data_IF_135161119797
#
_entry.id   IF_135161119797
#
_cell.length_a   1.000
_cell.length_b   1.000
_cell.length_c   1.000
_cell.angle_alpha   90.00
_cell.angle_beta   90.00
_cell.angle_gamma   90.00
#
_symmetry.space_group_name_H-M   'P 1'
#
loop_
_entity.id
_entity.type
_entity.pdbx_description
1 polymer ?
#
# COMPACT_ATOMS: atom_id res chain seq x y z
N UNK A 1 -15.08 0.13 1.32
CA UNK A 1 -13.71 -0.13 0.83
C UNK A 1 -12.71 -1.33 1.65
N UNK A 2 -12.80 -1.25 3.11
CA UNK A 2 -12.55 -1.92 4.11
C UNK A 2 -13.12 -3.25 4.07
N UNK A 3 -14.32 -4.15 3.98
CA UNK A 3 -14.47 -5.09 3.67
C UNK A 3 -14.06 -5.97 2.55
N UNK A 4 -13.73 -4.94 1.38
CA UNK A 4 -13.48 -5.45 0.51
C UNK A 4 -11.87 -5.87 0.31
N UNK A 5 -11.25 -4.84 1.08
CA UNK A 5 -9.56 -5.30 1.56
C UNK A 5 -9.39 -6.58 1.78
N UNK A 6 -10.75 -7.09 3.22
CA UNK A 6 -10.65 -7.60 3.76
C UNK A 6 -10.50 -8.69 3.02
N UNK A 7 -11.63 -8.87 2.13
CA UNK A 7 -11.80 -10.42 1.56
C UNK A 7 -10.27 -10.62 0.18
N UNK A 8 -10.01 -9.00 0.06
CA UNK A 8 -8.51 -9.72 -1.03
C UNK A 8 -7.46 -10.12 -0.55
N UNK A 9 -7.48 -9.79 1.31
CA UNK A 9 -6.49 -10.61 2.30
C UNK A 9 -6.82 -11.92 2.35
N UNK A 10 -8.21 -12.02 2.16
CA UNK A 10 -8.68 -13.81 2.79
C UNK A 10 -7.71 -14.28 1.99
N UNK A 11 -8.46 -13.85 0.69
CA UNK A 11 -8.23 -15.00 -1.10
C UNK A 11 -6.82 -15.10 -0.82
N UNK A 12 -6.36 -14.14 -0.85
CA UNK A 12 -4.56 -13.83 -1.29
C UNK A 12 -3.92 -15.38 0.07
N UNK A 13 -4.27 -15.08 1.43
CA UNK A 13 -3.88 -16.31 2.40
C UNK A 13 -4.49 -17.70 1.56
N UNK A 14 -5.71 -17.72 1.58
CA UNK A 14 -6.75 -18.86 0.83
C UNK A 14 -6.11 -19.60 0.06
N UNK A 15 -5.37 -18.77 -1.10
CA UNK A 15 -4.90 -19.65 -2.17
C UNK A 15 -3.28 -19.91 -2.09
N UNK A 16 -2.96 -19.31 -1.18
CA UNK A 16 -1.66 -20.11 -0.50
C UNK A 16 -1.54 -20.88 0.09
N UNK A 17 -2.67 -21.16 1.35
CA UNK A 17 -2.80 -22.22 1.29
C UNK A 17 -3.49 -23.36 1.13
N UNK A 18 -4.28 -23.34 0.07
CA UNK A 18 -4.81 -23.94 -0.80
C UNK A 18 -3.96 -25.06 -1.90
N UNK A 19 -2.50 -24.51 -1.93
CA UNK A 19 -1.80 -24.87 -2.31
C UNK A 19 -0.95 -26.12 -1.75
N UNK A 20 -1.13 -27.19 -2.23
CA UNK A 20 -0.26 -28.14 -1.28
C UNK A 20 1.27 -28.22 -1.57
N UNK A 21 2.11 -27.74 -2.54
CA UNK A 21 3.43 -28.06 -2.93
C UNK A 21 4.18 -26.67 -2.67
N UNK A 22 5.11 -27.15 -1.75
CA UNK A 22 5.96 -25.65 -1.31
C UNK A 22 6.25 -24.87 -2.54
N UNK A 23 7.15 -25.70 -3.39
CA UNK A 23 7.29 -24.93 -4.83
C UNK A 23 6.52 -24.16 -5.26
N UNK A 24 5.43 -24.83 -5.11
CA UNK A 24 4.32 -23.99 -5.68
C UNK A 24 3.48 -22.80 -5.10
N UNK A 25 3.38 -22.88 -3.68
CA UNK A 25 3.42 -21.95 -2.80
C UNK A 25 4.31 -21.00 -2.69
N UNK A 26 5.30 -20.87 -3.02
CA UNK A 26 6.46 -19.72 -2.87
C UNK A 26 6.54 -19.08 -4.63
N UNK A 27 6.37 -20.31 -5.37
CA UNK A 27 5.77 -19.07 -6.89
C UNK A 27 4.33 -18.53 -7.15
N UNK A 28 3.88 -19.06 -5.67
CA UNK A 28 2.15 -17.97 -5.61
C UNK A 28 2.86 -16.93 -5.32
N UNK A 29 3.38 -17.10 -3.80
CA UNK A 29 3.47 -15.46 -3.07
C UNK A 29 4.57 -14.56 -3.85
N UNK A 30 5.40 -14.98 -4.82
CA UNK A 30 6.37 -14.71 -5.58
C UNK A 30 5.66 -13.66 -6.95
N UNK A 31 4.52 -14.11 -7.29
CA UNK A 31 3.33 -13.58 -8.15
C UNK A 31 2.63 -12.33 -6.95
N UNK A 32 1.99 -12.81 -6.20
CA UNK A 32 1.92 -11.61 -5.42
C UNK A 32 2.27 -10.36 -4.72
N UNK A 33 3.93 -10.78 -4.76
CA UNK A 33 5.04 -9.77 -4.40
C UNK A 33 5.04 -8.83 -5.84
N UNK A 34 5.13 -9.61 -6.74
CA UNK A 34 5.26 -8.33 -8.15
C UNK A 34 3.32 -7.74 -8.50
N UNK A 35 2.26 -8.25 -8.25
CA UNK A 35 0.80 -7.99 -8.34
C UNK A 35 1.04 -6.57 -7.60
N UNK A 36 1.43 -6.61 -6.10
CA UNK A 36 1.74 -5.70 -5.52
C UNK A 36 2.76 -4.42 -5.62
N UNK A 37 3.56 -4.84 -6.30
CA UNK A 37 4.62 -3.93 -6.71
C UNK A 37 4.09 -3.26 -8.18
N UNK A 38 3.53 -3.97 -9.28
CA UNK A 38 2.42 -3.07 -10.16
C UNK A 38 1.55 -2.07 -9.54
N UNK A 39 0.75 -2.76 -8.55
CA UNK A 39 -0.11 -1.69 -7.67
C UNK A 39 0.03 -0.61 -7.12
N UNK A 40 1.52 -0.69 -6.32
CA UNK A 40 2.36 0.30 -6.43
C UNK A 40 2.47 1.73 -6.78
N UNK A 41 3.48 0.99 -8.18
CA UNK A 41 3.73 2.11 -8.96
C UNK A 41 2.60 2.11 -9.79
N UNK A 42 1.18 1.58 -9.86
CA UNK A 42 -0.12 2.25 -10.63
C UNK A 42 -0.85 3.44 -9.38
N UNK A 43 0.03 4.05 -8.01
CA UNK A 43 -0.80 4.34 -7.00
C UNK A 43 -1.88 3.93 -6.39
N UNK A 44 -2.16 2.57 -6.62
CA UNK A 44 -3.51 1.75 -5.89
C UNK A 44 -2.87 1.23 -4.89
N UNK A 45 -2.59 1.93 -3.80
CA UNK A 45 -1.93 2.15 -2.13
C UNK A 45 -3.27 1.15 -1.74
N UNK A 46 -4.62 1.20 -1.81
CA UNK A 46 -5.04 0.66 -1.03
C UNK A 46 -5.52 -0.99 -1.06
N UNK A 47 -5.09 -1.68 -2.74
CA UNK A 47 -5.28 -2.77 -2.99
C UNK A 47 -3.81 -3.79 -2.78
N UNK A 48 -2.70 -2.64 -2.73
CA UNK A 48 -1.42 -2.84 -2.35
C UNK A 48 -1.17 -3.26 -0.90
N UNK A 49 -1.78 -2.58 -0.24
CA UNK A 49 -1.78 -2.78 1.36
C UNK A 49 -2.80 -4.20 1.44
N UNK A 50 -3.99 -4.33 1.13
CA UNK A 50 -4.51 -5.67 0.97
C UNK A 50 -3.81 -6.71 0.95
N UNK A 51 -3.13 -6.57 -0.22
CA UNK A 51 -2.74 -8.05 -0.63
C UNK A 51 -1.37 -8.06 0.35
N UNK A 52 -0.80 -7.26 0.98
CA UNK A 52 0.80 -7.10 1.75
C UNK A 52 -0.15 -7.90 3.30
N UNK A 53 -1.46 -7.53 3.38
CA UNK A 53 -1.69 -7.93 4.69
C UNK A 53 -2.31 -9.70 4.79
N UNK A 54 -2.71 -9.70 3.34
CA UNK A 54 -2.38 -11.61 3.04
C UNK A 54 -1.26 -12.16 3.55
N UNK A 55 -0.52 -11.50 2.43
CA UNK A 55 0.83 -12.05 3.10
C UNK A 55 1.73 -12.04 4.77
N UNK A 56 0.94 -11.15 5.03
CA UNK A 56 1.61 -10.80 6.55
C UNK A 56 0.66 -11.64 7.67
N UNK A 57 -0.72 -12.00 7.24
CA UNK A 57 -1.48 -12.94 7.74
C UNK A 57 -0.59 -13.89 8.66
N UNK A 58 -1.15 -14.09 10.00
CA UNK A 58 -0.56 -15.27 10.79
C UNK A 58 -0.45 -16.54 9.90
N UNK A 59 -1.88 -17.37 9.48
CA UNK A 59 -1.48 -18.73 8.70
C UNK A 59 -0.70 -18.12 7.61
N UNK A 60 -0.03 -17.33 6.60
CA UNK A 60 1.07 -17.52 5.77
C UNK A 60 1.71 -17.36 6.29
N UNK A 61 2.36 -16.53 7.24
CA UNK A 61 3.88 -16.01 8.10
C UNK A 61 4.33 -17.82 8.61
N UNK A 62 3.21 -18.56 9.09
CA UNK A 62 4.18 -19.74 9.73
C UNK A 62 4.22 -20.61 8.19
N UNK A 63 4.35 -20.27 7.37
CA UNK A 63 4.95 -21.56 6.43
C UNK A 63 6.64 -21.50 6.08
N UNK A 64 7.02 -21.95 7.25
CA UNK A 64 8.48 -22.13 7.56
C UNK A 64 9.40 -22.32 5.96
N UNK A 65 8.79 -23.65 6.08
CA UNK A 65 9.55 -24.18 4.72
C UNK A 65 9.04 -23.50 3.34
N UNK A 66 8.10 -22.53 3.28
CA UNK A 66 7.72 -22.15 2.03
C UNK A 66 8.36 -20.61 1.59
N UNK A 67 8.71 -20.05 2.82
CA UNK A 67 9.38 -18.91 3.16
C UNK A 67 11.06 -18.80 3.20
N UNK A 68 11.39 -20.35 3.49
CA UNK A 68 12.42 -20.73 3.35
C UNK A 68 12.96 -21.05 1.91
N UNK A 69 12.05 -21.91 0.93
CA UNK A 69 12.58 -22.03 -0.02
C UNK A 69 12.40 -20.63 -1.07
N UNK A 70 11.35 -19.59 -0.89
CA UNK A 70 11.59 -18.54 -1.50
C UNK A 70 12.54 -17.43 -1.28
N UNK A 71 13.15 -17.34 -0.37
CA UNK A 71 14.43 -16.59 0.24
C UNK A 71 15.42 -17.37 -0.72
N UNK A 72 15.50 -18.36 -0.88
CA UNK A 72 16.82 -19.55 -1.54
C UNK A 72 16.55 -19.30 -2.97
N UNK A 73 15.45 -19.29 -3.47
CA UNK A 73 14.87 -19.22 -5.17
C UNK A 73 14.11 -18.10 -5.57
N UNK A 74 13.88 -17.26 -5.20
CA UNK A 74 13.42 -15.88 -5.08
C UNK A 74 13.60 -15.16 -4.58
N UNK A 75 15.05 -14.51 -4.32
CA UNK A 75 15.43 -13.74 -3.37
C UNK A 75 15.52 -12.37 -3.95
N UNK A 76 15.58 -12.40 -4.82
CA UNK A 76 15.02 -10.44 -5.27
C UNK A 76 13.70 -10.40 -5.23
N UNK A 77 12.42 -11.39 -5.30
CA UNK A 77 11.02 -11.12 -4.71
C UNK A 77 10.99 -10.85 -3.00
N UNK A 78 11.48 -11.65 -2.39
CA UNK A 78 11.58 -11.87 -0.94
C UNK A 78 12.43 -10.24 -0.97
N UNK A 79 13.27 -9.86 -0.71
CA UNK A 79 14.02 -8.41 -0.53
C UNK A 79 12.77 -7.13 -1.21
N UNK A 80 12.20 -7.61 -2.13
CA UNK A 80 11.04 -6.44 -3.02
C UNK A 80 10.16 -6.34 -1.79
N UNK A 81 9.47 -7.62 -1.44
CA UNK A 81 8.16 -7.71 -0.20
C UNK A 81 9.09 -7.08 1.02
N UNK A 82 9.99 -7.49 1.65
CA UNK A 82 10.63 -6.49 2.54
C UNK A 82 10.79 -5.17 2.86
N UNK A 83 11.10 -4.48 1.40
CA UNK A 83 10.96 -2.93 0.88
C UNK A 83 9.64 -2.64 1.10
N UNK A 84 8.40 -2.91 0.43
CA UNK A 84 7.12 -2.51 0.30
C UNK A 84 6.59 -3.17 2.22
N UNK A 85 6.83 -3.85 2.35
CA UNK A 85 6.49 -4.30 3.84
C UNK A 85 6.94 -2.98 4.53
N UNK A 86 8.03 -2.71 4.77
CA UNK A 86 8.57 -1.36 5.57
C UNK A 86 8.14 -0.17 5.21
N UNK A 87 8.00 0.09 3.57
CA UNK A 87 7.11 1.00 3.09
C UNK A 87 5.42 1.57 3.67
N UNK A 88 4.99 0.43 3.86
CA UNK A 88 3.82 0.65 4.09
C UNK A 88 3.00 0.25 5.98
N UNK A 89 4.62 -0.28 6.49
CA UNK A 89 4.44 -0.12 7.56
C UNK A 89 4.47 1.49 8.15
N UNK A 90 5.00 2.35 8.10
CA UNK A 90 4.97 3.74 8.56
C UNK A 90 4.27 4.59 7.57
N UNK A 91 3.01 5.03 7.99
CA UNK A 91 2.50 5.88 6.79
C UNK A 91 3.08 7.58 7.48
N UNK A 92 3.91 7.99 8.38
CA UNK A 92 4.08 9.09 8.88
C UNK A 92 5.67 8.83 8.34
N UNK A 93 6.58 7.78 7.75
CA UNK A 93 7.73 7.93 7.35
C UNK A 93 7.67 8.97 5.84
N UNK A 94 8.92 9.50 6.04
CA UNK A 94 9.28 10.77 5.03
C UNK A 94 9.13 9.72 3.13
N UNK A 95 9.28 8.39 3.42
CA UNK A 95 9.29 7.63 1.85
C UNK A 95 7.96 7.66 1.76
N UNK A 96 6.81 7.38 3.21
CA UNK A 96 5.48 6.50 2.39
C UNK A 96 5.25 7.86 1.49
N UNK A 97 5.15 9.02 2.75
CA UNK A 97 4.57 10.48 2.35
C UNK A 97 5.26 11.48 0.62
N UNK A 98 6.58 10.90 0.67
CA UNK A 98 6.94 10.88 -1.20
C UNK A 98 6.34 10.91 -2.06
N UNK A 99 5.99 8.87 -1.47
CA UNK A 99 5.13 8.04 -2.47
C UNK A 99 3.80 8.54 -2.72
N UNK A 100 3.08 9.19 -1.44
CA UNK A 100 1.81 9.57 -1.58
C UNK A 100 1.72 10.34 -2.57
N UNK A 101 2.66 11.79 -1.69
CA UNK A 101 2.51 13.07 -2.68
C UNK A 101 3.05 12.30 -4.52
N UNK A 102 4.05 11.74 -5.08
CA UNK A 102 3.63 11.31 -6.24
C UNK A 102 2.36 10.52 -6.89
N UNK A 103 2.09 9.74 -6.08
CA UNK A 103 1.08 8.71 -6.84
C UNK A 103 -0.31 9.72 -7.43
N UNK A 104 -0.63 11.16 -6.19
CA UNK A 104 -1.08 12.07 -6.33
C UNK A 104 -1.40 12.93 -7.09
N UNK A 105 -0.09 12.96 -7.54
CA UNK A 105 0.46 13.76 -9.30
C UNK A 105 0.11 13.18 -10.10
N UNK A 106 -0.02 11.93 -10.50
CA UNK A 106 -0.77 11.36 -11.78
C UNK A 106 -1.89 10.40 -11.18
N UNK A 107 -2.94 10.73 -12.09
CA UNK A 107 -3.99 10.57 -11.82
C UNK A 107 -4.20 9.45 -12.71
N UNK A 108 -4.86 8.21 -12.84
CA UNK A 108 -5.58 7.72 -11.47
C UNK A 108 -5.03 7.14 -10.51
N UNK A 109 -5.47 7.83 -9.12
CA UNK A 109 -4.86 6.70 -7.77
C UNK A 109 -5.66 6.73 -6.79
N UNK A 110 -5.22 5.62 -5.55
CA UNK A 110 -6.42 5.37 -4.85
C UNK A 110 -5.66 4.75 -3.58
N UNK A 111 -5.62 6.07 -2.51
CA UNK A 111 -5.28 6.54 -1.23
C UNK A 111 -5.66 5.24 -0.38
N UNK A 112 -4.74 4.86 0.90
CA UNK A 112 -5.22 3.64 1.53
C UNK A 112 -6.17 4.52 2.33
N UNK A 113 -7.12 3.73 3.32
CA UNK A 113 -8.10 4.31 4.22
C UNK A 113 -7.17 4.16 5.65
N UNK A 114 -5.99 3.40 5.92
CA UNK A 114 -5.23 3.92 6.83
C UNK A 114 -4.64 5.27 6.44
N UNK A 115 -4.37 6.02 5.22
CA UNK A 115 -3.63 7.25 5.47
C UNK A 115 -4.73 8.08 5.40
N UNK A 116 -6.17 7.87 4.57
CA UNK A 116 -7.19 9.06 4.46
C UNK A 116 -7.26 9.32 6.11
N UNK A 117 -7.72 8.05 7.06
CA UNK A 117 -7.89 8.44 8.33
C UNK A 117 -6.65 9.21 8.91
N UNK A 118 -5.40 8.79 8.56
CA UNK A 118 -4.32 9.83 9.14
C UNK A 118 -4.05 11.19 8.83
N UNK A 119 -4.58 11.33 7.82
CA UNK A 119 -4.82 12.66 7.25
C UNK A 119 -6.16 13.38 7.26
N UNK A 120 -6.95 12.90 7.98
CA UNK A 120 -8.48 13.33 8.81
C UNK A 120 -7.81 14.47 10.05
N UNK A 121 -7.22 12.66 10.58
CA UNK A 121 -6.70 13.23 12.12
C UNK A 121 -5.94 14.15 12.29
N UNK A 122 -5.32 14.67 11.09
CA UNK A 122 -4.03 15.44 10.91
C UNK A 122 -3.01 15.44 11.68
N UNK A 123 -2.86 14.01 10.87
CA UNK A 123 -1.42 13.14 12.02
C UNK A 123 -0.45 13.07 10.54
N UNK A 124 -0.93 13.59 9.36
CA UNK A 124 0.23 13.61 8.54
C UNK A 124 -0.66 14.58 7.36
N UNK A 125 0.50 15.30 6.82
CA UNK A 125 -0.29 16.47 5.71
C UNK A 125 -0.47 15.99 4.55
N UNK A 126 -1.96 16.73 4.31
CA UNK A 126 -2.83 16.42 3.01
C UNK A 126 -1.66 16.81 2.00
N UNK A 127 -2.04 15.91 0.81
CA UNK A 127 -1.00 15.99 -0.70
C UNK A 127 -2.44 17.51 -1.16
N UNK A 128 -1.76 18.35 -1.25
CA UNK A 128 -2.18 19.74 -2.22
C UNK A 128 -3.14 19.02 -3.03
N UNK A 129 -3.51 18.38 -3.80
CA UNK A 129 -4.49 17.67 -4.83
C UNK A 129 -5.33 16.95 -3.84
N UNK A 130 -5.53 16.76 -2.47
CA UNK A 130 -7.00 16.34 -1.71
C UNK A 130 -7.34 17.58 -1.11
N UNK A 131 -6.93 18.89 -1.21
CA UNK A 131 -7.48 20.18 -1.07
C UNK A 131 -8.51 20.14 -2.36
N UNK A 132 -9.73 20.59 -2.39
CA UNK A 132 -10.69 21.49 -3.18
C UNK A 132 -9.74 22.49 -4.09
N UNK A 133 -9.78 22.75 -5.20
CA UNK A 133 -9.60 23.68 -5.76
C UNK A 133 -9.32 25.19 -4.75
N UNK A 134 -8.82 25.74 -4.43
CA UNK A 134 -9.27 26.93 -3.71
C UNK A 134 -10.42 27.55 -3.97
N UNK A 135 -11.96 27.06 -3.23
CA UNK A 135 -12.55 28.62 -3.36
C UNK A 135 -12.25 29.69 -3.27
N UNK A 136 -12.48 29.96 -4.67
CA UNK A 136 -12.50 31.69 -4.41
C UNK A 136 -11.65 32.32 -4.13
N UNK A 137 -10.48 32.87 -4.09
CA UNK A 137 -10.19 34.45 -3.66
C UNK A 137 -10.88 34.94 -4.41
N UNK A 138 -12.03 35.33 -3.86
CA UNK A 138 -12.38 36.72 -3.50
C UNK A 138 -11.79 37.02 -2.83
N UNK A 139 -11.02 37.99 -3.09
CA UNK A 139 -11.51 39.67 -3.94
C UNK A 139 -11.98 40.70 -2.76
N UNK A 140 -10.72 41.16 -2.77
CA UNK A 140 -11.11 42.84 -2.28
C UNK A 140 -10.94 42.99 -0.32
N UNK A 141 -10.98 44.00 -0.07
CA UNK A 141 -11.42 44.88 1.39
C UNK A 141 -10.57 44.42 2.34
N UNK A 142 -8.99 44.97 2.56
CA UNK A 142 -8.70 46.06 2.88
C UNK A 142 -7.50 46.72 2.69
N UNK A 143 -7.00 47.87 1.77
CA UNK A 143 -6.43 49.34 2.94
C UNK A 143 -7.83 49.97 2.73
N UNK A 144 -6.94 50.59 4.73
CA UNK A 144 -6.95 51.80 4.12
C UNK A 144 -5.49 52.16 5.14
N UNK A 145 -4.90 53.43 4.23
CA UNK A 145 -4.29 54.03 4.81
C UNK A 145 -3.46 55.18 6.42
N UNK A 146 -2.53 54.97 6.22
CA UNK A 146 -1.91 56.37 6.23
C UNK A 146 -0.28 55.89 6.02
#
# INVERSE_FOLDING_TARGET
MVAFSQRVANLVATEILNTESVKMRARMISRFINATDKLNRLGNMQSATSVLYGLQSAPVYRLKMTWHYLRRHHSIKYQRLCLLMRLYNDPKSAKYKRMVDRACRTPPYIPSVAYLVSALLARVPRPETLLPPSSIRSGIICQPEL
#
